data_IF_980434076119
#
_entry.id   IF_980434076119
#
_cell.length_a   1.000
_cell.length_b   1.000
_cell.length_c   1.000
_cell.angle_alpha   90.00
_cell.angle_beta   90.00
_cell.angle_gamma   90.00
#
_symmetry.space_group_name_H-M   'P 1'
#
loop_
_entity.id
_entity.type
_entity.pdbx_description
1 polymer ?
#
# COMPACT_ATOMS: atom_id res chain seq x y z
N UNK A 1 19.85 -18.67 -43.88
CA UNK A 1 18.69 -18.68 -43.06
C UNK A 1 17.59 -17.62 -43.48
N UNK A 2 16.17 -17.59 -44.06
CA UNK A 2 15.11 -16.83 -44.18
C UNK A 2 14.60 -16.98 -42.17
N UNK A 3 14.65 -15.57 -42.20
CA UNK A 3 14.13 -15.26 -40.45
C UNK A 3 12.33 -14.17 -41.12
N UNK A 4 11.56 -14.09 -40.76
CA UNK A 4 10.67 -13.30 -40.19
C UNK A 4 11.07 -11.94 -39.01
N UNK A 5 10.79 -11.07 -38.97
CA UNK A 5 10.96 -10.10 -38.31
C UNK A 5 9.47 -9.42 -38.36
N UNK A 6 8.90 -9.67 -37.15
CA UNK A 6 7.45 -9.01 -36.84
C UNK A 6 7.22 -8.12 -35.71
N UNK A 7 7.06 -6.90 -36.02
CA UNK A 7 6.61 -5.74 -34.97
C UNK A 7 5.15 -6.01 -34.54
N UNK A 8 5.19 -6.26 -33.10
CA UNK A 8 3.70 -5.83 -33.02
C UNK A 8 3.61 -5.06 -31.91
N UNK A 9 2.29 -3.88 -31.86
CA UNK A 9 2.27 -2.75 -31.01
C UNK A 9 1.22 -3.71 -29.63
N UNK A 10 2.44 -3.77 -28.70
CA UNK A 10 1.96 -4.72 -27.72
C UNK A 10 1.00 -3.26 -26.84
N UNK A 11 -0.20 -3.77 -27.07
CA UNK A 11 -1.14 -3.21 -26.15
C UNK A 11 -1.25 -3.57 -24.82
N UNK A 12 -1.20 -2.95 -23.31
CA UNK A 12 -1.06 -3.28 -22.03
C UNK A 12 -2.52 -3.07 -21.91
N UNK A 13 -2.89 -4.79 -21.64
CA UNK A 13 -4.03 -5.23 -21.35
C UNK A 13 -3.98 -5.43 -19.52
N UNK A 14 -4.89 -4.50 -19.01
CA UNK A 14 -5.10 -3.88 -17.87
C UNK A 14 -6.02 -4.92 -17.43
N UNK A 15 -5.37 -6.07 -16.20
CA UNK A 15 -5.94 -7.20 -16.14
C UNK A 15 -6.45 -6.51 -14.42
N UNK A 16 -7.55 -6.66 -14.65
CA UNK A 16 -7.66 -6.25 -12.55
C UNK A 16 -6.91 -7.30 -11.62
N UNK A 17 -5.86 -6.98 -11.59
CA UNK A 17 -5.31 -8.19 -10.27
C UNK A 17 -5.84 -7.35 -8.75
N UNK A 18 -7.06 -8.10 -8.65
CA UNK A 18 -7.70 -8.25 -7.29
C UNK A 18 -6.86 -8.67 -5.88
N UNK A 19 -5.52 -8.25 -6.11
CA UNK A 19 -5.00 -9.50 -5.34
C UNK A 19 -4.43 -8.32 -4.16
N UNK A 20 -5.46 -7.80 -3.59
CA UNK A 20 -5.16 -7.40 -1.81
C UNK A 20 -5.90 -8.04 -1.18
N UNK A 21 -5.49 -8.54 -0.04
CA UNK A 21 -6.13 -9.05 1.17
C UNK A 21 -6.60 -8.00 1.78
N UNK A 22 -7.87 -8.21 2.51
CA UNK A 22 -8.63 -6.90 3.29
C UNK A 22 -8.90 -7.59 4.10
N UNK A 23 -8.59 -7.23 5.39
CA UNK A 23 -8.57 -8.33 6.87
C UNK A 23 -9.46 -7.06 7.44
N UNK A 24 -10.34 -7.96 8.81
CA UNK A 24 -10.90 -7.09 9.86
C UNK A 24 -9.97 -7.22 10.96
N UNK A 25 -10.13 -6.29 12.06
CA UNK A 25 -9.74 -5.83 13.31
C UNK A 25 -9.04 -8.01 14.23
N UNK A 26 -10.42 -8.86 13.88
CA UNK A 26 -10.49 -10.04 14.40
C UNK A 26 -9.76 -11.12 13.89
N UNK A 27 -9.43 -10.81 12.87
CA UNK A 27 -8.54 -11.36 11.81
C UNK A 27 -7.53 -12.21 12.54
N UNK A 28 -7.48 -13.20 12.32
CA UNK A 28 -6.16 -13.87 12.68
C UNK A 28 -5.00 -14.15 11.46
N UNK A 29 -5.11 -13.41 10.22
CA UNK A 29 -4.37 -13.31 9.09
C UNK A 29 -2.96 -12.93 9.52
N UNK A 30 -1.90 -14.19 9.04
CA UNK A 30 -0.60 -13.64 9.69
C UNK A 30 -0.13 -13.03 8.31
N UNK A 31 -0.51 -13.46 6.87
CA UNK A 31 0.18 -12.65 5.96
C UNK A 31 -0.02 -11.22 5.81
N UNK A 32 0.62 -10.40 4.89
CA UNK A 32 0.22 -9.12 4.41
C UNK A 32 -0.72 -8.82 4.07
N UNK A 33 -1.90 -7.60 4.77
CA UNK A 33 -3.52 -7.46 4.52
C UNK A 33 -3.44 -6.24 4.86
N UNK A 34 -4.67 -5.51 4.14
CA UNK A 34 -4.86 -4.32 4.39
C UNK A 34 -5.98 -4.27 5.78
N UNK A 35 -5.97 -3.55 6.88
CA UNK A 35 -6.84 -3.43 8.15
C UNK A 35 -7.33 -2.38 8.15
N UNK A 36 -8.73 -1.76 8.09
CA UNK A 36 -9.91 -0.87 8.71
C UNK A 36 -8.90 -0.07 9.42
N UNK A 37 -8.76 1.31 9.20
CA UNK A 37 -8.81 2.39 10.57
C UNK A 37 -8.95 3.75 9.81
N UNK A 38 -9.76 4.62 11.00
CA UNK A 38 -10.25 5.63 10.75
C UNK A 38 -9.58 6.76 11.50
N UNK A 39 -9.36 7.79 10.81
CA UNK A 39 -8.95 8.80 11.50
C UNK A 39 -10.10 9.82 11.77
N UNK A 40 -9.85 10.46 13.24
CA UNK A 40 -10.80 11.28 13.39
C UNK A 40 -10.07 12.58 13.74
N UNK A 41 -10.07 13.62 13.01
CA UNK A 41 -9.35 14.47 13.19
C UNK A 41 -9.72 15.76 14.08
N UNK A 42 -10.83 15.21 14.60
CA UNK A 42 -11.71 15.78 16.32
C UNK A 42 -11.06 15.79 17.42
N UNK A 43 -10.78 14.38 17.43
CA UNK A 43 -10.02 13.60 18.60
C UNK A 43 -8.92 14.29 18.64
N UNK A 44 -8.22 14.59 17.25
CA UNK A 44 -6.54 15.22 17.53
C UNK A 44 -6.18 16.24 17.87
N UNK A 45 -7.69 17.28 18.30
CA UNK A 45 -7.83 18.31 18.44
C UNK A 45 -7.37 19.09 17.20
N UNK A 46 -7.80 18.59 16.05
CA UNK A 46 -6.91 19.65 14.37
C UNK A 46 -7.94 19.98 14.28
N UNK A 47 -8.84 21.03 15.22
CA UNK A 47 -10.32 22.10 14.52
C UNK A 47 -9.35 23.16 13.71
N UNK A 48 -8.35 23.01 12.84
CA UNK A 48 -8.29 23.57 11.79
C UNK A 48 -8.55 23.09 10.34
N UNK A 49 -8.72 21.58 10.28
CA UNK A 49 -9.72 20.87 9.04
C UNK A 49 -11.11 21.01 9.72
N UNK A 50 -11.68 21.94 8.38
CA UNK A 50 -13.13 21.88 8.20
C UNK A 50 -13.78 20.85 7.66
N UNK A 51 -13.35 19.64 6.89
CA UNK A 51 -13.94 18.65 6.39
C UNK A 51 -12.75 18.53 5.80
N UNK A 52 -12.68 16.60 5.67
CA UNK A 52 -13.50 15.91 6.53
C UNK A 52 -13.72 15.78 7.98
N UNK A 53 -13.91 15.42 8.44
CA UNK A 53 -14.21 15.22 10.33
C UNK A 53 -12.80 13.99 10.15
N UNK A 54 -13.77 12.95 9.56
CA UNK A 54 -13.09 11.60 9.95
C UNK A 54 -13.50 11.10 8.52
N UNK A 55 -12.39 10.07 8.02
CA UNK A 55 -12.27 9.41 6.76
C UNK A 55 -11.38 8.15 7.08
N UNK A 56 -11.49 6.99 6.15
CA UNK A 56 -10.93 5.80 6.79
C UNK A 56 -9.74 5.72 5.68
N UNK A 57 -8.87 5.63 6.68
CA UNK A 57 -7.04 5.74 5.80
C UNK A 57 -6.72 4.19 5.70
N UNK A 58 -7.15 3.59 6.56
CA UNK A 58 -6.45 1.81 6.31
C UNK A 58 -4.88 2.45 6.82
N UNK A 59 -4.13 0.86 6.88
CA UNK A 59 -3.11 0.62 7.10
C UNK A 59 -3.06 -1.17 6.64
N UNK A 60 -1.61 -0.95 6.12
CA UNK A 60 -0.73 -2.83 6.31
C UNK A 60 -0.31 -3.09 6.99
N UNK A 61 -0.38 -4.29 7.24
CA UNK A 61 0.15 -5.21 8.18
C UNK A 61 0.35 -6.75 7.62
N UNK A 62 1.58 -7.19 8.57
CA UNK A 62 1.30 -9.07 8.70
C UNK A 62 2.79 -9.16 8.26
N UNK A 63 3.15 -10.20 7.49
CA UNK A 63 4.44 -10.84 7.19
C UNK A 63 4.13 -11.16 5.44
N UNK A 64 5.61 -10.99 5.41
CA UNK A 64 5.40 -11.30 4.26
C UNK A 64 6.70 -12.42 3.92
N UNK A 65 5.90 -13.56 3.46
CA UNK A 65 7.00 -14.54 2.93
C UNK A 65 8.02 -14.11 2.25
N UNK A 66 9.56 -14.78 2.44
CA UNK A 66 10.51 -15.05 0.85
C UNK A 66 9.62 -15.79 0.22
N UNK A 67 9.47 -15.67 -1.45
CA UNK A 67 9.11 -16.28 -2.34
C UNK A 67 10.58 -15.93 -3.17
N UNK A 68 10.98 -16.98 -2.57
CA UNK A 68 12.58 -17.90 -3.61
C UNK A 68 12.00 -18.57 -4.95
N UNK A 69 11.97 -17.66 -5.99
CA UNK A 69 12.06 -18.40 -7.40
C UNK A 69 13.51 -19.33 -7.30
N UNK A 70 12.98 -20.62 -6.30
CA UNK A 70 14.21 -22.07 -6.68
C UNK A 70 14.87 -22.14 -7.28
N UNK A 71 16.08 -21.47 -7.86
CA UNK A 71 17.05 -21.58 -9.12
C UNK A 71 18.35 -21.89 -8.22
N UNK A 72 18.74 -21.08 -7.14
CA UNK A 72 20.22 -21.90 -6.73
C UNK A 72 20.47 -22.11 -5.44
N UNK A 73 20.77 -23.09 -4.75
CA UNK A 73 20.28 -23.41 -3.21
C UNK A 73 21.12 -22.98 -2.32
N UNK A 74 21.90 -21.06 -2.87
CA UNK A 74 22.68 -20.78 -1.59
C UNK A 74 21.85 -19.41 -1.56
N UNK A 75 20.64 -19.16 -1.95
CA UNK A 75 19.69 -18.68 -1.23
C UNK A 75 19.15 -18.16 -0.05
N UNK A 76 18.94 -20.00 0.20
CA UNK A 76 18.56 -20.16 1.65
C UNK A 76 19.49 -20.02 3.02
N UNK A 77 20.76 -20.01 2.47
CA UNK A 77 22.07 -19.80 3.47
C UNK A 77 22.00 -18.17 3.78
N UNK A 78 21.28 -17.01 2.70
CA UNK A 78 21.76 -15.54 3.46
C UNK A 78 20.39 -15.44 3.92
N UNK A 79 18.83 -16.21 3.85
CA UNK A 79 17.74 -15.86 4.63
C UNK A 79 18.04 -16.60 6.48
N UNK A 80 18.90 -17.74 6.70
CA UNK A 80 19.38 -18.37 7.76
C UNK A 80 19.92 -17.50 8.64
N UNK A 81 21.05 -16.84 7.54
CA UNK A 81 21.86 -15.84 8.54
C UNK A 81 21.39 -14.48 9.01
N UNK A 82 20.14 -14.06 8.87
CA UNK A 82 19.67 -12.87 9.76
C UNK A 82 17.94 -12.87 9.55
N UNK A 83 17.22 -13.55 10.26
CA UNK A 83 16.06 -13.44 10.42
C UNK A 83 15.62 -12.43 10.68
N UNK A 84 16.37 -11.44 11.84
CA UNK A 84 15.80 -10.26 12.07
C UNK A 84 16.75 -8.72 11.51
N UNK A 85 16.98 -8.65 10.28
CA UNK A 85 17.67 -7.91 9.77
C UNK A 85 17.27 -7.66 8.16
N UNK A 86 15.40 -6.63 8.55
CA UNK A 86 15.73 -6.05 6.84
C UNK A 86 16.12 -6.00 5.50
N UNK A 87 15.99 -7.26 5.40
CA UNK A 87 16.38 -8.36 4.20
C UNK A 87 15.36 -8.57 3.14
N UNK A 88 14.06 -8.53 4.10
CA UNK A 88 13.14 -9.32 3.14
C UNK A 88 11.94 -8.31 2.92
N UNK A 89 11.03 -8.95 2.06
CA UNK A 89 9.80 -8.38 1.64
C UNK A 89 9.52 -7.57 2.78
N UNK A 90 8.42 -6.52 2.92
CA UNK A 90 7.28 -5.75 4.14
C UNK A 90 6.23 -5.57 3.44
N UNK A 91 5.39 -5.25 4.21
CA UNK A 91 4.35 -5.18 3.71
C UNK A 91 3.57 -3.84 3.91
N UNK A 92 3.68 -3.28 2.58
CA UNK A 92 3.51 -1.78 2.48
C UNK A 92 2.63 -1.62 1.11
N UNK A 93 2.26 0.12 1.80
CA UNK A 93 0.76 -0.04 0.58
C UNK A 93 1.60 0.23 -1.01
N UNK A 94 0.75 -0.57 -1.70
CA UNK A 94 1.18 -0.54 -3.52
C UNK A 94 0.04 0.44 -4.23
N UNK A 95 -1.17 0.56 -3.22
CA UNK A 95 -2.10 1.81 -3.93
C UNK A 95 -2.78 2.65 -3.06
N UNK A 96 -2.32 4.10 -3.45
CA UNK A 96 -3.01 4.87 -2.39
C UNK A 96 -3.96 5.88 -3.18
N UNK A 97 -5.24 5.96 -2.75
CA UNK A 97 -5.89 7.36 -2.93
C UNK A 97 -5.77 8.76 -2.57
N UNK A 98 -6.22 9.81 -3.04
CA UNK A 98 -6.28 10.96 -2.39
C UNK A 98 -7.63 11.24 -1.74
N UNK A 99 -7.45 12.48 -0.92
CA UNK A 99 -8.47 13.03 -0.47
C UNK A 99 -8.87 14.29 -0.55
N UNK A 100 -10.02 14.58 -1.03
CA UNK A 100 -10.03 16.04 -0.60
C UNK A 100 -10.50 16.40 0.11
N UNK A 101 -9.68 17.69 1.31
CA UNK A 101 -9.61 18.66 2.49
C UNK A 101 -10.32 19.59 2.47
N UNK A 102 -10.77 20.40 3.08
CA UNK A 102 -11.30 21.66 3.20
C UNK A 102 -11.05 22.25 4.71
N UNK A 103 -9.87 23.33 4.70
CA UNK A 103 -9.02 23.29 6.11
C UNK A 103 -8.51 24.68 6.29
N UNK A 104 -8.12 25.40 7.37
CA UNK A 104 -7.23 26.81 7.60
C UNK A 104 -5.66 26.59 7.30
N UNK A 105 -5.36 27.47 6.07
CA UNK A 105 -3.70 27.08 6.58
C UNK A 105 -3.67 28.05 7.58
N UNK A 106 -1.84 28.35 7.50
CA UNK A 106 -1.29 29.05 9.05
C UNK A 106 -1.27 30.42 8.63
N UNK A 107 -2.13 31.19 7.73
CA UNK A 107 -2.38 32.43 7.45
C UNK A 107 -3.87 32.31 7.46
N UNK A 108 -4.89 31.58 8.34
CA UNK A 108 -5.82 31.83 8.43
C UNK A 108 -7.05 31.68 7.04
N UNK A 109 -6.65 31.30 6.04
CA UNK A 109 -7.55 31.13 4.67
C UNK A 109 -7.51 29.84 4.64
N UNK A 110 -8.78 29.79 3.92
CA UNK A 110 -9.67 28.54 3.91
C UNK A 110 -9.08 27.91 2.57
N UNK A 111 -8.65 26.96 2.83
CA UNK A 111 -8.42 26.07 1.37
C UNK A 111 -9.15 25.06 1.47
N UNK A 112 -9.61 24.43 -0.32
CA UNK A 112 -9.98 23.37 -0.44
C UNK A 112 -8.84 23.00 -1.65
N UNK A 113 -8.04 21.84 -1.10
CA UNK A 113 -7.40 21.06 -1.44
C UNK A 113 -7.74 19.69 -1.95
N UNK A 114 -6.52 18.85 -2.75
CA UNK A 114 -6.72 16.99 -2.78
C UNK A 114 -5.38 17.23 -2.30
N UNK A 115 -5.37 16.09 -1.55
CA UNK A 115 -3.75 15.82 -0.78
C UNK A 115 -3.65 14.56 -1.02
N UNK A 116 -3.09 13.83 -1.74
CA UNK A 116 -2.21 12.95 -2.43
C UNK A 116 -1.87 11.55 -1.17
N UNK A 117 -1.97 10.64 -1.47
CA UNK A 117 -1.58 9.46 -0.88
C UNK A 117 -2.03 8.97 1.33
N UNK A 118 -3.55 9.86 0.78
CA UNK A 118 -3.66 9.62 2.12
C UNK A 118 -4.67 8.21 2.67
N UNK A 119 -5.01 7.61 1.66
CA UNK A 119 -6.25 6.34 1.69
C UNK A 119 -5.15 4.77 1.09
N UNK A 120 -5.04 4.06 2.42
CA UNK A 120 -4.74 2.61 1.49
C UNK A 120 -5.62 1.88 0.98
N UNK A 121 -5.81 2.09 -0.62
CA UNK A 121 -6.74 1.06 -1.26
C UNK A 121 -5.49 -0.59 -1.40
N UNK A 122 -4.30 -0.88 -1.35
CA UNK A 122 -4.20 -1.85 -1.46
C UNK A 122 -2.55 -2.18 -0.45
N UNK A 123 -2.45 -3.15 0.28
CA UNK A 123 -1.05 -3.62 0.60
C UNK A 123 -0.81 -4.88 -0.15
N UNK A 124 0.81 -4.62 -0.68
CA UNK A 124 1.36 -6.13 -0.80
C UNK A 124 2.77 -6.30 -0.35
N UNK A 125 3.64 -7.21 -0.87
CA UNK A 125 5.10 -7.25 -0.17
C UNK A 125 6.12 -7.13 -1.32
N UNK A 126 6.73 -6.08 -1.04
CA UNK A 126 7.82 -5.08 -1.44
C UNK A 126 9.44 -5.20 -0.96
#
# INVERSE_FOLDING_TARGET
>A
NPFLEVKVTDTPKRSRRNFGLDCDEHSTESRCCRYPLTVDFEAFGWDWIIAPKRYKANYCSGECEFVFLQKYPHTHLVHQANPRGSAGPCCTPTKMSPINMLYFNGKEQIIYGKIPAMVVDRCGCS
#
